data_IF_877543209866
#
_entry.id   IF_877543209866
#
_cell.length_a   1.000
_cell.length_b   1.000
_cell.length_c   1.000
_cell.angle_alpha   90.00
_cell.angle_beta   90.00
_cell.angle_gamma   90.00
#
_symmetry.space_group_name_H-M   'P 1'
#
loop_
_entity.id
_entity.type
_entity.pdbx_description
1 polymer ?
#
# COMPACT_ATOMS: atom_id res chain seq x y z
N UNK A 1 14.91 1.38 3.53
CA UNK A 1 14.90 3.04 3.44
C UNK A 1 13.28 3.05 3.51
N UNK A 2 12.80 4.07 4.31
CA UNK A 2 11.48 4.91 3.44
C UNK A 2 11.62 6.24 3.22
N UNK A 3 11.23 6.35 2.37
CA UNK A 3 11.10 8.07 1.35
C UNK A 3 9.89 8.83 1.94
N UNK A 4 8.87 8.27 2.83
CA UNK A 4 7.62 8.79 3.31
C UNK A 4 7.40 8.91 4.59
N UNK A 5 6.58 9.88 4.96
CA UNK A 5 6.03 9.96 6.55
C UNK A 5 4.93 9.15 6.76
N UNK A 6 4.80 8.49 8.39
CA UNK A 6 3.75 8.28 8.53
C UNK A 6 2.31 8.77 8.55
N UNK A 7 2.22 10.30 8.47
CA UNK A 7 1.33 11.34 7.86
C UNK A 7 0.80 10.92 6.53
N UNK A 8 1.69 10.58 5.64
CA UNK A 8 1.45 10.39 4.12
C UNK A 8 0.85 8.93 3.98
N UNK A 9 1.21 8.30 4.35
CA UNK A 9 0.82 6.29 4.65
C UNK A 9 -0.44 6.55 5.36
N UNK A 10 -0.39 6.88 6.61
CA UNK A 10 -2.11 7.34 7.01
C UNK A 10 -2.63 7.95 5.99
N UNK A 11 -2.47 9.24 5.51
CA UNK A 11 -3.68 9.27 4.48
C UNK A 11 -4.10 8.81 3.40
N UNK A 12 -3.33 7.66 2.63
CA UNK A 12 -3.68 6.95 1.96
C UNK A 12 -4.78 5.97 2.23
N UNK A 13 -4.75 5.61 3.92
CA UNK A 13 -5.45 4.93 4.35
C UNK A 13 -6.80 5.34 5.00
N UNK A 14 -6.83 7.05 4.54
CA UNK A 14 -8.13 7.99 5.10
C UNK A 14 -8.01 7.74 6.97
N UNK A 15 -6.79 7.78 7.48
CA UNK A 15 -6.87 7.73 9.10
C UNK A 15 -7.05 8.67 9.78
N UNK A 16 -8.19 9.26 10.64
CA UNK A 16 -8.34 10.85 11.17
C UNK A 16 -8.53 10.29 12.68
N UNK A 17 -7.40 10.79 13.63
CA UNK A 17 -6.48 11.88 13.54
C UNK A 17 -5.44 10.79 12.68
N UNK A 18 -4.66 11.68 11.97
CA UNK A 18 -3.56 11.04 11.24
C UNK A 18 -2.29 11.05 12.58
N UNK A 19 -1.38 9.68 12.57
CA UNK A 19 -0.69 9.34 13.16
C UNK A 19 0.85 10.72 12.78
N UNK A 20 1.85 11.11 14.33
CA UNK A 20 2.67 11.99 13.93
C UNK A 20 3.87 11.25 14.19
N UNK A 21 4.12 10.37 14.50
CA UNK A 21 5.38 9.02 14.14
C UNK A 21 5.30 7.52 13.89
N UNK A 22 6.37 7.22 13.51
CA UNK A 22 6.14 5.74 13.07
C UNK A 22 5.73 4.81 14.22
N UNK A 23 5.90 5.30 15.29
CA UNK A 23 5.76 4.52 17.02
C UNK A 23 4.10 4.81 16.96
N UNK A 24 3.21 5.77 16.67
CA UNK A 24 2.15 5.78 16.58
C UNK A 24 0.81 5.21 15.70
N UNK A 25 1.70 5.21 14.45
CA UNK A 25 1.48 4.16 13.41
C UNK A 25 1.26 2.82 13.71
N UNK A 26 2.41 1.95 14.02
CA UNK A 26 3.00 0.79 14.52
C UNK A 26 1.69 0.77 16.04
N UNK A 27 1.54 1.12 16.08
CA UNK A 27 0.44 0.78 17.53
C UNK A 27 -0.92 0.86 16.91
N UNK A 28 -1.90 1.72 15.75
CA UNK A 28 -2.53 2.09 15.47
C UNK A 28 -2.75 0.38 14.73
N UNK A 29 -1.70 0.49 13.84
CA UNK A 29 -1.74 -1.19 13.28
C UNK A 29 -1.68 -2.33 13.99
N UNK A 30 -0.87 -2.28 15.13
CA UNK A 30 -1.15 -3.42 16.42
C UNK A 30 -2.58 -3.60 17.01
N UNK A 31 -2.79 -2.64 17.08
CA UNK A 31 -4.43 -2.80 17.66
C UNK A 31 -5.46 -2.73 16.71
N UNK A 32 -5.35 -2.73 15.21
CA UNK A 32 -6.06 -3.06 14.31
C UNK A 32 -6.55 -1.53 13.60
N UNK A 33 -6.31 -1.52 12.33
CA UNK A 33 -6.78 -0.47 11.71
C UNK A 33 -8.51 -0.67 11.25
N UNK A 34 -9.22 0.85 11.44
CA UNK A 34 -10.56 0.64 11.05
C UNK A 34 -10.96 0.11 9.18
N UNK A 35 -11.67 -1.38 9.24
CA UNK A 35 -11.72 -1.71 8.13
C UNK A 35 -11.93 -1.02 6.80
N UNK A 36 -12.39 0.72 6.74
CA UNK A 36 -11.89 1.78 5.59
C UNK A 36 -10.79 1.90 5.01
N UNK A 37 -9.79 1.22 6.27
CA UNK A 37 -8.43 2.05 5.47
C UNK A 37 -8.28 1.12 4.71
N UNK A 38 -8.18 -0.12 5.06
CA UNK A 38 -7.73 -0.90 3.18
C UNK A 38 -8.83 -0.28 2.07
N UNK A 39 -9.98 -0.78 2.32
CA UNK A 39 -10.31 -0.12 0.92
C UNK A 39 -10.50 1.17 0.69
N UNK A 40 -10.01 2.16 1.43
CA UNK A 40 -8.94 3.60 0.91
C UNK A 40 -8.29 3.55 0.35
N UNK A 41 -6.98 2.41 0.58
CA UNK A 41 -5.80 2.14 0.10
C UNK A 41 -6.02 1.55 -1.29
N UNK A 42 -7.13 0.58 -1.42
CA UNK A 42 -7.04 -0.13 -2.64
C UNK A 42 -7.98 0.94 -3.45
N UNK A 43 -8.02 1.96 -2.92
CA UNK A 43 -9.19 3.19 -3.89
C UNK A 43 -7.99 3.73 -4.64
N UNK A 44 -7.00 3.82 -3.87
CA UNK A 44 -5.88 4.57 -4.57
C UNK A 44 -4.93 4.10 -5.37
N UNK A 45 -4.87 2.53 -5.43
CA UNK A 45 -3.95 1.79 -6.15
C UNK A 45 -4.74 1.02 -7.35
N UNK A 46 -5.97 1.44 -7.84
CA UNK A 46 -6.24 0.32 -8.75
C UNK A 46 -7.07 1.07 -9.62
N UNK A 47 -6.81 0.70 -11.17
CA UNK A 47 -7.59 1.27 -12.21
C UNK A 47 -8.92 1.65 -12.35
N UNK A 48 -9.63 0.64 -12.00
CA UNK A 48 -10.60 0.52 -12.43
C UNK A 48 -11.57 -0.61 -10.96
N UNK A 49 -12.79 -0.65 -11.14
CA UNK A 49 -13.47 -1.13 -10.05
C UNK A 49 -13.61 -2.26 -9.77
N UNK A 50 -13.27 -3.73 -10.58
CA UNK A 50 -13.58 -4.71 -10.90
C UNK A 50 -12.15 -5.25 -10.41
N UNK A 51 -10.90 -4.62 -10.60
CA UNK A 51 -9.53 -4.99 -10.47
C UNK A 51 -9.87 -5.04 -8.80
N UNK A 52 -10.46 -4.00 -7.74
CA UNK A 52 -10.47 -3.18 -6.42
C UNK A 52 -11.21 -4.20 -5.92
N UNK A 53 -12.07 -5.17 -6.46
CA UNK A 53 -12.95 -5.97 -5.81
C UNK A 53 -11.74 -7.62 -5.34
N UNK A 54 -11.43 -7.64 -6.53
CA UNK A 54 -9.99 -8.55 -6.77
C UNK A 54 -9.09 -8.30 -5.94
N UNK A 55 -8.61 -7.41 -5.56
CA UNK A 55 -7.54 -6.50 -4.61
C UNK A 55 -7.85 -6.81 -3.14
N UNK A 56 -8.84 -6.49 -3.27
CA UNK A 56 -9.75 -6.61 -1.54
C UNK A 56 -9.73 -8.17 -1.44
N UNK A 57 -10.04 -9.08 -2.37
CA UNK A 57 -10.72 -10.18 -1.55
C UNK A 57 -9.33 -10.92 -2.09
N UNK A 58 -7.98 -11.12 -2.45
CA UNK A 58 -6.76 -11.22 -2.65
C UNK A 58 -6.25 -11.00 -1.23
N UNK A 59 -6.56 -9.99 -0.70
CA UNK A 59 -5.57 -9.57 0.87
C UNK A 59 -6.18 -9.72 1.61
N UNK A 60 -7.61 -9.89 1.91
CA UNK A 60 -8.10 -10.43 3.22
C UNK A 60 -9.54 -11.28 2.23
N UNK A 61 -9.73 -12.24 2.64
CA UNK A 61 -10.62 -13.75 1.73
C UNK A 61 -12.43 -12.56 1.91
N UNK A 62 -12.87 -12.42 1.35
CA UNK A 62 -14.82 -11.75 1.18
C UNK A 62 -15.08 -12.26 2.13
N UNK A 63 -15.49 -13.49 2.71
CA UNK A 63 -16.46 -14.06 3.70
C UNK A 63 -15.56 -12.97 5.25
N UNK A 64 -14.36 -12.95 5.50
CA UNK A 64 -13.75 -12.64 6.32
C UNK A 64 -13.90 -11.19 6.00
N UNK A 65 -13.66 -10.93 5.19
CA UNK A 65 -13.59 -8.84 5.34
C UNK A 65 -15.00 -8.82 5.66
N UNK A 66 -15.86 -9.55 5.08
CA UNK A 66 -17.54 -8.85 5.64
C UNK A 66 -18.17 -9.15 6.95
N UNK A 67 -17.02 -10.10 7.64
CA UNK A 67 -17.36 -10.29 9.19
C UNK A 67 -16.87 -9.57 10.19
N UNK A 68 -15.97 -8.60 9.66
CA UNK A 68 -15.59 -7.42 10.04
C UNK A 68 -16.55 -6.39 10.07
N UNK A 69 -16.65 -6.28 11.64
CA UNK A 69 -17.66 -4.98 11.38
C UNK A 69 -17.13 -3.46 12.31
N UNK A 70 -16.17 -3.58 12.51
CA UNK A 70 -15.60 -1.97 12.66
C UNK A 70 -13.74 -2.07 12.24
N UNK A 71 -12.92 -3.31 13.01
CA UNK A 71 -11.51 -2.71 12.57
C UNK A 71 -11.19 -4.49 11.89
N UNK A 72 -10.09 -4.02 11.05
CA UNK A 72 -9.37 -5.23 11.16
C UNK A 72 -8.55 -5.92 11.79
N UNK A 73 -8.00 -7.02 11.74
CA UNK A 73 -6.96 -7.78 13.11
C UNK A 73 -5.43 -6.86 12.67
N UNK A 74 -4.43 -7.10 13.54
CA UNK A 74 -3.14 -6.81 13.24
C UNK A 74 -2.57 -7.22 12.12
N UNK A 75 -2.77 -8.48 11.66
CA UNK A 75 -2.34 -8.76 10.69
C UNK A 75 -2.84 -8.29 9.61
N UNK A 76 -4.00 -8.37 9.40
CA UNK A 76 -4.59 -7.51 8.51
C UNK A 76 -4.16 -5.96 8.26
N UNK A 77 -4.62 -5.07 9.23
CA UNK A 77 -3.88 -4.14 9.19
C UNK A 77 -2.16 -3.96 8.99
N UNK A 78 -1.66 -4.77 8.84
CA UNK A 78 0.10 -4.93 8.12
C UNK A 78 0.07 -4.88 7.05
N UNK A 79 -1.43 -5.50 6.29
CA UNK A 79 -1.20 -5.69 4.70
C UNK A 79 -2.12 -4.67 4.41
N UNK A 80 -2.92 -3.77 5.14
CA UNK A 80 -3.58 -2.40 4.38
C UNK A 80 -2.21 -1.19 4.71
N UNK A 81 -1.33 -1.39 5.90
CA UNK A 81 -0.25 -0.49 5.75
C UNK A 81 0.70 -0.67 4.55
N UNK A 82 1.10 -2.03 4.50
CA UNK A 82 1.78 -2.12 3.27
C UNK A 82 1.36 -1.81 2.47
N UNK A 83 0.67 -1.79 1.88
CA UNK A 83 -0.60 -1.21 0.53
C UNK A 83 -0.29 -0.09 0.35
N UNK A 84 -0.53 1.08 1.52
CA UNK A 84 -0.76 2.13 2.00
C UNK A 84 0.87 2.52 1.36
N UNK A 85 1.65 2.24 2.24
CA UNK A 85 3.04 2.55 2.08
C UNK A 85 3.83 2.51 0.51
N UNK A 86 3.27 1.42 0.13
CA UNK A 86 3.81 1.31 -1.12
C UNK A 86 3.56 1.92 -2.30
N UNK A 87 2.27 2.59 -2.08
CA UNK A 87 1.18 3.75 -2.75
C UNK A 87 2.04 4.89 -2.63
N UNK A 88 2.49 5.39 -1.17
CA UNK A 88 3.02 6.72 -0.78
C UNK A 88 3.97 6.74 -1.12
N UNK A 89 4.97 5.92 -1.08
CA UNK A 89 6.20 6.07 -1.89
C UNK A 89 6.32 6.03 -3.10
N UNK A 90 5.39 5.16 -3.95
CA UNK A 90 5.39 5.56 -5.62
C UNK A 90 4.77 6.82 -6.36
N UNK A 91 4.10 7.51 -4.91
CA UNK A 91 3.75 8.81 -5.23
C UNK A 91 4.16 10.16 -5.30
N UNK A 92 5.25 9.82 -4.06
CA UNK A 92 6.46 10.18 -3.65
C UNK A 92 7.60 10.65 -4.88
N UNK A 93 8.05 9.03 -5.28
CA UNK A 93 8.75 9.12 -6.39
C UNK A 93 8.18 9.79 -7.66
N UNK A 94 7.27 9.71 -8.23
CA UNK A 94 6.39 9.60 -9.36
C UNK A 94 5.96 11.44 -9.54
N UNK A 95 5.58 11.98 -8.01
CA UNK A 95 5.04 13.00 -8.03
C UNK A 95 3.93 13.19 -9.11
N UNK A 96 2.98 12.42 -8.74
CA UNK A 96 1.56 12.01 -9.44
C UNK A 96 1.16 10.77 -8.99
N UNK A 97 -0.26 10.84 -9.12
CA UNK A 97 -1.18 9.76 -8.59
C UNK A 97 -1.66 9.24 -9.76
N UNK A 98 -1.44 9.90 -10.86
CA UNK A 98 -1.90 9.18 -11.99
C UNK A 98 -0.53 8.36 -12.34
N UNK A 99 0.54 8.96 -12.28
CA UNK A 99 2.20 8.09 -12.57
C UNK A 99 2.22 6.94 -11.71
N UNK A 100 1.48 7.32 -10.71
CA UNK A 100 2.24 6.09 -9.09
C UNK A 100 1.48 5.30 -9.81
N UNK A 101 -0.17 5.15 -10.17
CA UNK A 101 -0.96 4.39 -10.10
C UNK A 101 -0.37 3.37 -11.51
N UNK A 102 -0.24 3.79 -12.54
CA UNK A 102 0.01 3.54 -13.80
C UNK A 102 1.50 2.70 -13.48
N UNK A 103 2.50 3.19 -13.03
CA UNK A 103 3.23 2.41 -12.54
C UNK A 103 3.52 1.04 -11.55
N UNK A 104 2.60 1.16 -10.50
CA UNK A 104 1.74 -0.26 -9.64
C UNK A 104 1.55 -1.27 -10.71
N UNK A 105 0.78 -0.54 -11.54
CA UNK A 105 0.03 -1.41 -12.28
C UNK A 105 0.14 -2.11 -14.13
N UNK A 106 2.02 -1.71 -14.21
CA UNK A 106 2.47 -1.96 -15.22
C UNK A 106 3.90 -2.97 -15.09
N UNK A 107 3.98 -3.98 -15.46
CA UNK A 107 4.66 -4.99 -15.56
C UNK A 107 6.09 -3.87 -15.76
N UNK A 108 6.68 -4.58 -15.05
CA UNK A 108 8.54 -3.90 -14.94
C UNK A 108 9.58 -4.60 -15.54
N UNK A 109 10.89 -5.05 -16.15
CA UNK A 109 11.59 -5.83 -16.23
C UNK A 109 12.38 -6.33 -15.50
N UNK A 110 12.61 -5.50 -13.88
CA UNK A 110 13.58 -5.79 -13.21
C UNK A 110 12.57 -6.73 -11.81
N UNK A 111 11.59 -6.70 -12.39
CA UNK A 111 10.50 -7.35 -11.31
C UNK A 111 10.27 -8.85 -12.15
N UNK A 112 10.73 -9.47 -13.08
CA UNK A 112 10.64 -10.64 -13.88
C UNK A 112 9.05 -10.17 -14.81
N UNK A 113 8.89 -9.17 -15.20
CA UNK A 113 7.91 -8.93 -15.98
C UNK A 113 7.11 -9.06 -15.05
N UNK A 114 6.57 -8.95 -13.94
CA UNK A 114 5.59 -8.90 -12.63
C UNK A 114 5.17 -7.54 -12.26
N UNK A 115 4.05 -6.83 -12.51
CA UNK A 115 3.92 -5.12 -12.03
C UNK A 115 3.97 -5.42 -10.40
N UNK A 116 4.30 -4.50 -9.99
CA UNK A 116 5.05 -3.74 -8.66
C UNK A 116 3.99 -4.06 -7.50
N UNK A 117 2.73 -3.82 -7.64
CA UNK A 117 1.79 -3.80 -6.90
C UNK A 117 1.23 -5.47 -7.10
N UNK A 118 1.34 -6.50 -7.96
CA UNK A 118 1.53 -7.95 -7.35
C UNK A 118 2.46 -8.48 -6.76
N UNK A 119 3.74 -7.90 -7.09
CA UNK A 119 5.03 -8.01 -6.10
C UNK A 119 4.70 -7.45 -4.79
N UNK A 120 4.18 -6.61 -4.46
CA UNK A 120 4.34 -6.01 -3.13
C UNK A 120 3.31 -6.57 -2.35
N UNK A 121 2.61 -8.03 -2.75
CA UNK A 121 1.54 -8.58 -2.29
C UNK A 121 2.49 -9.60 -1.25
N UNK A 122 3.43 -9.61 -0.96
CA UNK A 122 4.19 -9.96 0.10
C UNK A 122 5.46 -9.20 1.25
N UNK A 123 5.33 -9.35 2.14
CA UNK A 123 6.35 -8.28 3.13
C UNK A 123 7.79 -8.13 2.14
N UNK A 124 8.64 -9.37 1.89
CA UNK A 124 9.85 -9.60 0.62
C UNK A 124 9.67 -8.93 -0.55
N UNK A 125 8.78 -9.10 -1.15
CA UNK A 125 8.19 -8.17 -2.46
C UNK A 125 8.02 -6.76 -2.47
N UNK A 126 7.45 -6.24 -1.17
CA UNK A 126 7.21 -4.99 -0.72
C UNK A 126 8.28 -4.31 -0.49
N UNK A 127 9.29 -4.82 -0.01
CA UNK A 127 10.67 -4.01 -0.08
C UNK A 127 11.57 -4.37 -1.08
N UNK A 128 11.22 -5.09 -2.27
CA UNK A 128 12.10 -5.16 -3.38
C UNK A 128 11.45 -4.25 -3.94
N UNK A 129 10.01 -3.77 -4.25
CA UNK A 129 9.57 -2.95 -5.07
C UNK A 129 9.93 -1.57 -4.29
N UNK A 130 10.14 -1.57 -3.08
CA UNK A 130 10.66 -0.01 -1.85
C UNK A 130 12.02 0.09 -2.81
N UNK A 131 12.66 -0.26 -2.86
CA UNK A 131 14.13 -0.30 -3.41
C UNK A 131 14.17 0.07 -4.65
N UNK A 132 13.49 -0.75 -6.07
CA UNK A 132 13.53 -0.28 -6.73
C UNK A 132 13.19 1.16 -7.53
N UNK A 133 11.74 1.81 -6.32
CA UNK A 133 11.48 3.30 -6.26
C UNK A 133 12.91 4.05 -5.70
N UNK A 134 13.51 3.29 -4.63
CA UNK A 134 14.72 4.67 -4.18
C UNK A 134 15.38 4.52 -5.35
N UNK A 135 16.03 3.27 -5.78
CA UNK A 135 16.69 3.29 -7.12
C UNK A 135 16.23 4.66 -8.16
N UNK A 136 15.14 4.52 -8.41
CA UNK A 136 14.57 5.18 -9.45
C UNK A 136 14.65 6.71 -9.10
N UNK A 137 14.34 7.42 -7.54
CA UNK A 137 14.33 8.34 -6.95
C UNK A 137 15.79 9.23 -6.96
N UNK A 138 16.63 8.26 -6.71
CA UNK A 138 18.12 8.82 -6.76
C UNK A 138 18.98 8.35 -8.25
N UNK A 139 18.18 8.25 -9.16
CA UNK A 139 18.61 8.06 -10.38
C UNK A 139 20.05 6.95 -10.56
N UNK A 140 19.73 6.01 -9.61
CA UNK A 140 20.90 5.10 -9.60
C UNK A 140 20.19 3.94 -10.91
N UNK A 141 20.85 3.60 -11.71
CA UNK A 141 20.36 2.13 -12.40
C UNK A 141 19.43 1.45 -11.79
N UNK A 142 18.33 0.79 -12.39
CA UNK A 142 17.31 -0.21 -12.31
C UNK A 142 16.80 -0.97 -13.13
#
# INVERSE_FOLDING_TARGET
MVLVTPEKIASVMALSPPPHSFAELDDLVAHGLPKGALKASIDRVCLGGEDRKKLLYRIIPEATYKRRRTNLTSDESERAERLARIFATTDFVWNSEDDARLFLNTSHPMLKGRTPLDVSMTELGARRVEELLWKLFYGIAA
#
